data_IF_296526186225
#
_entry.id   IF_296526186225
#
_cell.length_a   1.000
_cell.length_b   1.000
_cell.length_c   1.000
_cell.angle_alpha   90.00
_cell.angle_beta   90.00
_cell.angle_gamma   90.00
#
_symmetry.space_group_name_H-M   'P 1'
#
loop_
_entity.id
_entity.type
_entity.pdbx_description
1 polymer ?
#
# COMPACT_ATOMS: atom_id res chain seq x y z
N UNK A 1 6.22 -15.57 13.60
CA UNK A 1 4.89 -15.70 13.39
C UNK A 1 4.63 -13.66 13.38
N UNK A 2 4.05 -12.79 13.08
CA UNK A 2 3.78 -11.64 13.40
C UNK A 2 3.29 -11.57 14.89
N UNK A 3 3.61 -10.20 15.44
CA UNK A 3 2.35 -10.57 16.45
C UNK A 3 1.67 -9.24 16.57
N UNK A 4 0.68 -9.28 16.75
CA UNK A 4 -0.90 -7.95 16.31
C UNK A 4 -1.05 -7.74 17.95
N UNK A 5 0.16 -6.44 17.96
CA UNK A 5 0.32 -6.03 19.32
C UNK A 5 0.05 -4.67 19.20
N UNK A 6 -1.66 -3.79 19.92
CA UNK A 6 -2.15 -2.85 19.53
C UNK A 6 -1.08 -1.70 20.19
N UNK A 7 -0.09 -2.24 21.23
CA UNK A 7 -0.06 -1.49 22.08
C UNK A 7 2.11 -1.06 21.33
N UNK A 8 2.05 -1.11 20.31
CA UNK A 8 3.58 -1.49 19.68
C UNK A 8 4.20 -0.19 19.36
N UNK A 9 3.81 1.02 19.53
CA UNK A 9 4.24 2.04 20.34
C UNK A 9 3.58 2.97 21.10
N UNK A 10 4.20 3.91 22.22
CA UNK A 10 3.47 4.16 22.79
C UNK A 10 3.89 5.91 22.30
N UNK A 11 2.83 6.72 22.39
CA UNK A 11 2.94 8.11 22.12
C UNK A 11 4.42 8.65 22.43
N UNK A 12 4.79 8.32 23.70
CA UNK A 12 6.24 8.78 23.81
C UNK A 12 7.29 8.22 23.24
N UNK A 13 7.68 7.13 23.05
CA UNK A 13 8.47 6.70 21.82
C UNK A 13 8.30 7.02 20.49
N UNK A 14 7.00 7.25 20.06
CA UNK A 14 6.89 7.83 18.82
C UNK A 14 7.36 9.04 19.09
N UNK A 15 7.21 10.27 19.52
CA UNK A 15 8.36 11.44 19.86
C UNK A 15 8.82 11.45 19.94
N UNK A 16 9.89 10.33 20.25
CA UNK A 16 11.38 10.05 20.46
C UNK A 16 11.85 9.36 19.11
N UNK A 17 11.36 8.56 18.21
CA UNK A 17 11.34 8.33 17.30
C UNK A 17 11.36 9.34 16.06
N UNK A 18 10.52 10.05 16.53
CA UNK A 18 10.29 11.06 15.31
C UNK A 18 11.42 12.30 15.83
N UNK A 19 11.61 12.69 16.96
CA UNK A 19 13.16 13.27 16.90
C UNK A 19 14.02 12.77 16.55
N UNK A 20 14.46 11.84 15.98
CA UNK A 20 15.31 11.38 15.25
C UNK A 20 15.31 11.02 14.05
N UNK A 21 14.70 11.29 13.23
CA UNK A 21 14.02 11.61 11.72
C UNK A 21 13.35 10.00 11.56
N UNK A 22 12.91 9.36 12.07
CA UNK A 22 12.16 8.44 12.01
C UNK A 22 10.45 8.56 11.41
N UNK A 23 9.59 8.22 11.25
CA UNK A 23 8.94 8.34 10.21
C UNK A 23 7.13 7.01 11.18
N UNK A 24 7.53 7.16 12.40
CA UNK A 24 6.43 6.52 12.94
C UNK A 24 5.00 6.84 12.95
N UNK A 25 4.58 7.46 11.72
CA UNK A 25 3.12 7.81 11.69
C UNK A 25 1.96 6.64 11.84
N UNK A 26 0.57 7.25 12.36
CA UNK A 26 -0.31 6.52 12.74
C UNK A 26 -0.70 5.23 12.31
N UNK A 27 -0.60 4.58 10.90
CA UNK A 27 -0.83 4.01 9.90
C UNK A 27 0.01 3.10 9.93
N UNK A 28 1.72 3.31 10.25
CA UNK A 28 2.82 2.14 10.89
C UNK A 28 2.89 1.67 12.29
N UNK A 29 1.37 2.22 13.01
CA UNK A 29 1.01 1.42 14.55
C UNK A 29 0.59 0.53 14.28
N UNK A 30 0.54 -1.07 13.61
CA UNK A 30 -0.51 -1.55 13.31
C UNK A 30 -0.42 -3.32 14.44
N UNK A 31 1.12 -3.35 14.01
CA UNK A 31 1.43 -4.64 14.25
C UNK A 31 3.28 -4.68 15.26
N UNK A 32 3.53 -5.40 15.38
CA UNK A 32 5.12 -5.17 15.42
C UNK A 32 5.81 -7.30 14.92
N UNK A 33 6.66 -6.57 14.33
CA UNK A 33 7.69 -7.28 13.36
C UNK A 33 6.99 -7.61 12.18
N UNK A 34 6.05 -6.71 11.34
CA UNK A 34 5.85 -6.83 9.97
C UNK A 34 6.82 -7.62 9.30
N UNK A 35 6.63 -8.58 8.22
CA UNK A 35 7.50 -9.35 8.02
C UNK A 35 8.42 -8.59 6.41
N UNK A 36 7.70 -7.29 6.14
CA UNK A 36 8.16 -6.48 5.17
C UNK A 36 7.09 -4.98 5.40
N UNK A 37 7.55 -4.02 4.91
CA UNK A 37 6.78 -2.66 5.24
C UNK A 37 7.61 -2.06 3.92
N UNK A 38 6.54 -1.76 2.66
CA UNK A 38 6.49 -1.13 1.60
C UNK A 38 6.01 0.21 1.23
N UNK A 39 6.52 1.04 0.93
CA UNK A 39 5.83 2.19 -0.41
C UNK A 39 6.36 1.93 -1.32
N UNK A 40 5.36 1.47 -2.61
CA UNK A 40 5.76 1.37 -4.03
C UNK A 40 5.48 2.55 -4.61
N UNK A 41 4.30 3.61 -3.61
CA UNK A 41 3.49 4.53 -4.71
C UNK A 41 4.17 5.64 -4.56
N UNK A 42 4.91 6.38 -3.40
CA UNK A 42 5.36 7.45 -3.09
C UNK A 42 6.63 7.50 -3.98
N UNK A 43 6.91 8.43 -5.06
CA UNK A 43 8.28 8.64 -5.66
C UNK A 43 9.43 8.96 -4.73
N UNK A 44 10.59 8.80 -5.33
CA UNK A 44 12.01 9.18 -4.72
C UNK A 44 11.77 10.60 -4.18
N UNK A 45 11.49 11.25 -5.02
CA UNK A 45 11.58 12.82 -4.82
C UNK A 45 10.99 13.26 -3.57
N UNK A 46 9.68 12.56 -3.85
CA UNK A 46 8.46 12.92 -2.38
C UNK A 46 9.17 12.46 -1.33
N UNK A 47 9.59 11.36 -1.44
CA UNK A 47 10.39 10.32 0.17
C UNK A 47 11.61 11.52 0.35
N UNK A 48 12.15 12.08 -0.47
CA UNK A 48 13.17 12.73 -0.34
C UNK A 48 13.04 14.72 0.75
N UNK A 49 11.93 15.15 0.28
CA UNK A 49 11.29 15.87 0.87
C UNK A 49 11.18 15.92 2.09
N UNK A 50 11.63 17.20 2.67
CA UNK A 50 11.82 17.82 4.21
C UNK A 50 10.21 18.03 4.41
N UNK A 51 9.47 17.06 5.49
CA UNK A 51 8.48 16.90 5.90
C UNK A 51 8.17 17.85 7.22
N UNK A 52 7.02 18.26 7.37
CA UNK A 52 7.35 19.04 9.45
C UNK A 52 6.27 17.44 9.72
N UNK A 53 7.49 18.21 11.62
CA UNK A 53 7.41 17.47 11.95
C UNK A 53 5.43 17.49 12.66
N UNK A 54 4.77 16.20 12.64
CA UNK A 54 3.44 15.86 13.16
C UNK A 54 2.65 16.02 11.89
N UNK A 55 3.10 16.14 10.90
CA UNK A 55 2.02 16.17 9.53
C UNK A 55 2.23 14.40 9.19
N UNK A 56 1.16 14.16 9.23
CA UNK A 56 0.91 12.52 8.76
C UNK A 56 0.83 12.78 7.01
N UNK A 57 1.75 11.74 6.93
CA UNK A 57 2.01 11.24 5.18
C UNK A 57 0.27 10.41 5.42
N UNK A 58 0.21 10.45 3.95
CA UNK A 58 -0.79 9.45 3.43
C UNK A 58 -0.51 8.65 1.88
N UNK A 59 -1.12 8.36 1.14
CA UNK A 59 -1.41 7.48 0.03
C UNK A 59 -2.76 7.39 -0.79
N UNK A 60 -2.72 7.49 -2.03
CA UNK A 60 -4.20 6.82 -2.06
C UNK A 60 -4.34 5.62 -3.08
N UNK A 61 -4.41 4.82 -1.82
CA UNK A 61 -4.61 3.54 -2.41
C UNK A 61 -5.65 3.50 -2.44
N UNK A 62 -6.74 2.77 -3.62
CA UNK A 62 -8.48 2.52 -3.66
C UNK A 62 -8.61 1.30 -3.64
N UNK A 63 -7.94 0.44 -4.07
CA UNK A 63 -8.45 -1.27 -3.74
C UNK A 63 -6.81 -1.55 -3.84
N UNK A 64 -7.12 -2.92 -2.94
CA UNK A 64 -6.54 -4.05 -3.07
C UNK A 64 -7.25 -4.98 -2.98
N UNK A 65 -6.09 -6.56 -3.74
CA UNK A 65 -6.45 -8.11 -3.52
C UNK A 65 -5.60 -8.94 -3.52
N UNK A 66 -5.67 -9.92 -2.77
CA UNK A 66 -4.71 -11.16 -3.11
C UNK A 66 -4.91 -12.25 -3.57
N UNK A 67 -4.04 -12.42 -4.54
CA UNK A 67 -4.53 -13.72 -5.15
C UNK A 67 -3.81 -14.92 -4.57
N UNK A 68 -4.28 -16.05 -4.76
CA UNK A 68 -3.71 -17.36 -4.39
C UNK A 68 -2.48 -17.92 -4.33
N UNK A 69 -1.95 -17.86 -5.44
CA UNK A 69 -0.11 -17.64 -6.38
C UNK A 69 0.69 -16.81 -5.17
N UNK A 70 0.19 -16.26 -4.14
CA UNK A 70 1.08 -15.11 -3.68
C UNK A 70 1.50 -13.92 -4.29
N UNK A 71 0.61 -13.41 -4.95
CA UNK A 71 1.14 -11.78 -5.35
C UNK A 71 -0.44 -11.57 -4.92
N UNK A 72 0.17 -10.07 -3.93
CA UNK A 72 -1.00 -8.93 -3.58
C UNK A 72 -1.26 -7.83 -4.86
N UNK A 73 -2.17 -7.59 -5.40
CA UNK A 73 -2.63 -6.35 -6.50
C UNK A 73 -3.21 -5.00 -5.23
N UNK A 74 -2.17 -4.31 -5.61
CA UNK A 74 -2.64 -3.00 -5.16
C UNK A 74 -3.11 -2.16 -6.12
N UNK A 75 -3.95 -1.09 -6.24
CA UNK A 75 -4.21 0.26 -6.74
C UNK A 75 -4.19 1.67 -6.40
N UNK A 76 -3.40 2.58 -6.78
CA UNK A 76 -3.52 3.63 -6.41
C UNK A 76 -4.49 4.98 -7.29
N UNK A 77 -5.24 5.68 -6.78
CA UNK A 77 -5.91 6.85 -7.07
C UNK A 77 -5.62 7.20 -8.51
N UNK A 78 -4.21 7.25 -9.41
CA UNK A 78 -4.05 7.93 -10.50
C UNK A 78 -3.88 6.60 -11.31
N UNK A 79 -4.20 5.57 -10.86
CA UNK A 79 -4.81 3.95 -12.20
C UNK A 79 -2.69 3.62 -12.04
N UNK A 80 -2.18 3.58 -11.51
CA UNK A 80 -0.89 2.85 -10.81
C UNK A 80 -1.13 1.42 -10.53
N UNK A 81 -1.26 0.66 -11.06
CA UNK A 81 -1.60 -1.06 -10.57
C UNK A 81 -0.28 -1.67 -10.43
N UNK A 82 0.12 -2.08 -9.20
CA UNK A 82 1.23 -2.52 -8.95
C UNK A 82 0.55 -4.35 -8.77
N UNK A 83 1.51 -5.00 -8.67
CA UNK A 83 1.68 -6.59 -8.06
C UNK A 83 2.80 -6.56 -7.39
N UNK A 84 2.63 -6.99 -5.88
CA UNK A 84 3.36 -7.35 -4.85
C UNK A 84 3.65 -8.87 -4.48
N UNK A 85 4.97 -9.12 -4.14
CA UNK A 85 4.99 -10.96 -3.92
C UNK A 85 5.22 -10.69 -2.68
N UNK A 86 4.27 -11.65 -1.67
CA UNK A 86 3.68 -11.60 -0.29
C UNK A 86 5.28 -12.04 0.57
N UNK A 87 6.04 -12.65 -0.42
CA UNK A 87 7.57 -12.83 0.49
C UNK A 87 7.64 -12.06 1.52
N UNK A 88 8.11 -10.78 0.43
CA UNK A 88 9.60 -9.97 0.82
C UNK A 88 8.04 -8.58 0.62
N UNK A 89 7.28 -8.04 -0.33
CA UNK A 89 6.81 -7.06 -0.66
C UNK A 89 7.42 -6.40 -1.65
N UNK A 90 8.36 -6.81 -2.47
CA UNK A 90 8.88 -6.45 -3.78
C UNK A 90 7.29 -6.40 -4.91
N UNK A 91 7.81 -5.54 -5.94
CA UNK A 91 6.77 -5.30 -6.85
C UNK A 91 7.27 -5.75 -8.15
N UNK A 92 6.65 -6.98 -8.64
CA UNK A 92 6.86 -7.95 -9.28
C UNK A 92 6.66 -7.62 -10.84
N UNK A 93 5.30 -6.64 -10.85
CA UNK A 93 4.73 -5.79 -12.07
C UNK A 93 3.69 -5.17 -11.93
N UNK A 94 3.79 -3.83 -12.72
CA UNK A 94 3.45 -2.73 -13.08
C UNK A 94 2.48 -2.04 -13.87
N UNK A 95 1.55 -1.64 -14.06
CA UNK A 95 0.50 -1.46 -15.55
C UNK A 95 -0.13 0.12 -15.16
N UNK A 96 -0.62 0.76 -15.74
CA UNK A 96 -1.16 2.04 -16.03
C UNK A 96 -2.99 1.03 -16.15
N UNK A 97 -3.72 1.48 -15.40
CA UNK A 97 -5.45 1.34 -15.68
C UNK A 97 -6.29 2.64 -15.85
N UNK A 98 -7.11 2.34 -16.37
CA UNK A 98 -8.11 3.72 -16.45
C UNK A 98 -8.38 4.09 -14.90
N UNK A 99 -8.31 6.24 -15.04
CA UNK A 99 -8.64 6.32 -13.86
C UNK A 99 -9.32 7.44 -13.76
N UNK A 100 -10.64 7.78 -13.47
CA UNK A 100 -10.57 7.22 -11.38
C UNK A 100 -11.09 6.18 -11.67
N UNK A 101 -11.06 5.00 -10.65
CA UNK A 101 -11.83 3.45 -10.76
C UNK A 101 -12.05 3.59 -8.90
N UNK A 102 -13.45 2.80 -8.96
CA UNK A 102 -14.15 2.91 -7.56
C UNK A 102 -13.83 1.27 -7.42
N UNK A 103 -13.62 1.88 -5.80
CA UNK A 103 -13.44 0.58 -4.73
C UNK A 103 -13.41 -0.97 -5.27
N UNK A 104 -13.14 -1.53 -6.09
CA UNK A 104 -12.89 -2.73 -6.62
C UNK A 104 -11.79 -3.31 -7.11
N UNK A 105 -11.03 -4.22 -6.87
CA UNK A 105 -10.44 -4.90 -7.29
C UNK A 105 -10.66 -6.29 -6.96
N UNK A 106 -11.54 -7.26 -7.75
CA UNK A 106 -11.51 -8.50 -7.50
C UNK A 106 -10.61 -9.62 -8.29
N UNK A 107 -10.30 -10.63 -7.90
CA UNK A 107 -9.60 -12.12 -8.45
C UNK A 107 -10.46 -13.37 -8.66
N UNK A 108 -10.55 -13.96 -9.50
CA UNK A 108 -11.30 -15.10 -9.65
C UNK A 108 -10.50 -15.80 -11.49
N UNK A 109 -10.67 -17.23 -10.86
CA UNK A 109 -10.01 -17.74 -12.14
C UNK A 109 -8.43 -17.63 -12.95
N UNK A 110 -7.71 -16.93 -12.12
CA UNK A 110 -6.72 -16.44 -12.22
C UNK A 110 -6.47 -15.02 -13.10
N UNK A 111 -7.74 -14.39 -13.28
CA UNK A 111 -7.88 -12.85 -13.90
C UNK A 111 -8.08 -11.82 -12.66
N UNK A 112 -7.87 -11.10 -13.41
CA UNK A 112 -8.37 -9.30 -11.98
C UNK A 112 -9.37 -8.80 -13.01
N UNK A 113 -10.15 -8.28 -12.13
CA UNK A 113 -11.12 -7.30 -12.76
C UNK A 113 -11.51 -6.03 -12.05
N UNK A 114 -11.32 -5.17 -12.62
CA UNK A 114 -10.96 -3.68 -12.06
C UNK A 114 -12.54 -2.66 -12.49
N UNK A 115 -13.38 -2.51 -11.79
CA UNK A 115 -14.47 -1.57 -11.67
C UNK A 115 -13.93 0.58 -12.02
N UNK A 116 -13.96 1.33 -13.36
CA UNK A 116 -13.57 2.59 -13.33
C UNK A 116 -15.09 3.18 -13.29
N UNK A 117 -14.81 4.65 -12.69
CA UNK A 117 -15.81 5.39 -12.93
C UNK A 117 -17.08 5.78 -13.59
N UNK A 118 -16.66 5.26 -15.23
CA UNK A 118 -17.48 5.68 -15.55
C UNK A 118 -17.91 4.39 -16.04
N UNK A 119 -18.39 3.04 -14.88
CA UNK A 119 -18.75 1.86 -15.16
C UNK A 119 -18.27 0.75 -15.91
N UNK A 120 -17.35 0.83 -16.74
CA UNK A 120 -16.29 0.04 -17.35
C UNK A 120 -16.06 -1.23 -16.47
N UNK A 121 -15.87 -2.52 -16.78
CA UNK A 121 -15.38 -3.77 -15.96
C UNK A 121 -13.79 -3.97 -17.07
N UNK A 122 -12.85 -3.92 -15.88
CA UNK A 122 -11.58 -4.29 -16.90
C UNK A 122 -11.43 -5.71 -16.52
N UNK A 123 -10.96 -6.68 -17.04
CA UNK A 123 -10.36 -7.60 -16.84
C UNK A 123 -9.13 -7.82 -17.71
N UNK A 124 -7.95 -8.48 -16.57
CA UNK A 124 -6.27 -8.55 -16.99
C UNK A 124 -6.65 -10.08 -16.44
N UNK A 125 -5.40 -11.16 -17.34
CA UNK A 125 -5.34 -12.14 -17.27
C UNK A 125 -6.06 -12.78 -18.89
N UNK A 126 -4.58 -14.38 -19.31
CA UNK A 126 -5.17 -14.46 -20.48
C UNK A 126 -6.31 -15.54 -19.84
#
# INVERSE_FOLDING_TARGET
MAEFSGKWITGWEAAQRGGKGEKPFRTYRIAEGPKWMVDAFTSAEEKAKPFKPGTQLTNDIHAMALAGNGLLYAVHRDGRLKAFDTTDGSVVAEAQVPAPMWDGLAIAQGKLYLSTLSGELVCFGK
#
